data_IF_026094598908
#
_entry.id   IF_026094598908
#
_cell.length_a   1.000
_cell.length_b   1.000
_cell.length_c   1.000
_cell.angle_alpha   90.00
_cell.angle_beta   90.00
_cell.angle_gamma   90.00
#
_symmetry.space_group_name_H-M   'P 1'
#
loop_
_entity.id
_entity.type
_entity.pdbx_description
1 polymer ?
#
# COMPACT_ATOMS: atom_id res chain seq x y z
N UNK A 1 -0.26 -13.26 12.47
CA UNK A 1 -1.34 -11.68 11.87
C UNK A 1 -0.70 -11.19 10.95
N UNK A 2 -1.63 -11.15 10.04
CA UNK A 2 -1.01 -10.10 8.94
C UNK A 2 -1.49 -8.30 9.10
N UNK A 3 -0.86 -7.62 9.48
CA UNK A 3 -0.72 -6.07 9.49
C UNK A 3 -0.51 -5.45 8.19
N UNK A 4 -1.51 -5.31 7.43
CA UNK A 4 -1.91 -4.52 6.19
C UNK A 4 -1.40 -2.85 6.54
N UNK A 5 -0.09 -2.27 6.82
CA UNK A 5 0.50 -1.63 7.35
C UNK A 5 0.67 -0.29 5.83
N UNK A 6 -0.20 0.18 5.72
CA UNK A 6 -0.27 1.40 4.40
C UNK A 6 -0.15 0.63 3.38
N UNK A 7 -1.38 0.78 2.70
CA UNK A 7 -1.47 0.84 0.76
C UNK A 7 -1.71 2.31 1.14
N UNK A 8 0.28 3.22 0.77
CA UNK A 8 0.36 3.96 0.24
C UNK A 8 -0.06 4.30 -1.60
N UNK A 9 -1.07 4.18 -2.23
CA UNK A 9 -0.63 4.74 -3.72
C UNK A 9 -0.49 6.25 -3.96
N UNK A 10 0.35 6.26 -3.10
CA UNK A 10 0.80 7.81 -3.29
C UNK A 10 1.89 7.59 -4.40
N UNK A 11 1.48 7.93 -5.62
CA UNK A 11 2.79 8.35 -6.49
C UNK A 11 3.76 8.82 -5.53
N UNK A 12 4.65 7.85 -5.28
CA UNK A 12 5.61 8.43 -4.76
C UNK A 12 6.69 9.08 -5.09
N UNK A 13 6.83 10.48 -5.02
CA UNK A 13 7.77 11.55 -5.79
C UNK A 13 9.37 11.17 -4.99
N UNK A 14 9.19 10.41 -3.99
CA UNK A 14 10.56 10.16 -3.57
C UNK A 14 10.78 8.73 -3.18
N UNK A 15 12.05 8.17 -3.70
CA UNK A 15 12.56 7.18 -3.48
C UNK A 15 12.74 6.64 -1.57
N UNK A 16 12.18 5.16 -1.70
CA UNK A 16 12.01 4.65 -0.29
C UNK A 16 13.15 3.13 0.18
N UNK A 17 13.99 3.56 1.19
CA UNK A 17 14.65 2.42 1.94
C UNK A 17 14.09 1.63 3.11
N UNK A 18 13.85 0.25 2.98
CA UNK A 18 12.98 -0.39 3.61
C UNK A 18 14.57 -1.06 4.68
N UNK A 19 14.70 -1.09 5.76
CA UNK A 19 15.50 -2.29 6.29
C UNK A 19 14.21 -2.59 7.58
N UNK A 20 14.86 -4.24 7.04
CA UNK A 20 13.65 -5.43 8.51
C UNK A 20 15.04 -5.41 9.76
N UNK A 21 14.58 -5.11 10.75
CA UNK A 21 15.35 -5.06 12.04
C UNK A 21 15.13 -6.50 12.96
N UNK A 22 13.47 -6.82 12.77
CA UNK A 22 12.46 -7.64 13.03
C UNK A 22 11.55 -8.15 12.22
N UNK A 23 11.29 -9.91 12.35
CA UNK A 23 10.09 -9.69 11.79
C UNK A 23 10.05 -10.01 10.32
N UNK A 24 9.06 -9.74 9.14
CA UNK A 24 9.34 -10.25 7.54
C UNK A 24 8.32 -9.07 7.04
N UNK A 25 8.91 -8.60 6.35
CA UNK A 25 7.89 -7.19 5.10
C UNK A 25 8.20 -7.89 3.85
N UNK A 26 6.49 -8.38 3.79
CA UNK A 26 6.25 -8.43 2.18
C UNK A 26 5.70 -7.61 1.01
N UNK A 27 6.35 -6.89 0.39
CA UNK A 27 5.93 -6.46 -0.58
C UNK A 27 5.49 -6.76 -1.76
N UNK A 28 4.06 -6.48 -2.54
CA UNK A 28 3.90 -6.49 -3.86
C UNK A 28 4.47 -5.13 -4.50
N UNK A 29 5.05 -5.17 -5.63
CA UNK A 29 5.41 -4.21 -6.09
C UNK A 29 5.01 -3.82 -7.84
N UNK A 30 4.40 -2.72 -8.50
CA UNK A 30 4.52 -2.64 -9.28
C UNK A 30 4.78 -1.64 -9.93
N UNK A 31 5.30 -1.39 -11.69
CA UNK A 31 6.07 -0.34 -12.19
C UNK A 31 5.84 0.20 -12.28
N UNK A 32 5.41 1.65 -12.55
CA UNK A 32 4.58 2.88 -13.22
C UNK A 32 4.27 2.55 -14.49
N UNK A 33 4.69 1.79 -15.16
CA UNK A 33 4.07 1.26 -16.40
C UNK A 33 2.85 0.70 -16.44
N UNK A 34 2.27 -0.20 -15.17
CA UNK A 34 1.46 -0.64 -14.94
C UNK A 34 0.12 0.29 -14.78
N UNK A 35 0.12 1.38 -14.58
CA UNK A 35 -0.52 2.44 -14.01
C UNK A 35 -2.26 2.40 -14.60
N UNK A 36 -2.30 2.05 -15.77
CA UNK A 36 -3.33 1.88 -16.57
C UNK A 36 -4.13 0.48 -16.08
N UNK A 37 -3.26 -0.59 -15.50
CA UNK A 37 -4.34 -1.42 -14.39
C UNK A 37 -4.76 -1.28 -13.37
N UNK A 38 -4.39 -0.13 -12.60
CA UNK A 38 -4.63 0.18 -11.28
C UNK A 38 -6.08 0.72 -10.84
N UNK A 39 -6.34 1.41 -11.70
CA UNK A 39 -7.40 2.37 -11.76
C UNK A 39 -7.56 3.20 -10.24
N UNK A 40 -6.08 3.65 -10.52
CA UNK A 40 -5.97 5.00 -9.95
C UNK A 40 -7.05 6.13 -9.35
N UNK A 41 -7.27 6.03 -8.33
CA UNK A 41 -8.14 7.27 -8.46
C UNK A 41 -8.20 8.16 -6.69
N UNK A 42 -8.96 9.12 -6.51
CA UNK A 42 -9.14 10.04 -5.43
C UNK A 42 -10.17 9.37 -4.10
N UNK A 43 -10.24 9.24 -3.51
CA UNK A 43 -10.86 8.76 -2.22
C UNK A 43 -11.18 9.42 -1.27
N UNK A 44 -12.19 9.82 -0.53
CA UNK A 44 -12.21 10.70 0.79
C UNK A 44 -11.21 10.30 1.76
N UNK A 45 -10.22 11.21 2.51
CA UNK A 45 -9.55 10.94 3.00
C UNK A 45 -10.26 11.01 4.61
N UNK A 46 -9.94 9.93 6.16
CA UNK A 46 -10.49 9.97 7.10
C UNK A 46 -9.42 10.47 8.13
N UNK A 47 -9.35 10.22 9.27
CA UNK A 47 -9.01 11.13 10.59
C UNK A 47 -9.74 10.02 11.98
N UNK A 48 -8.57 9.77 12.97
CA UNK A 48 -9.33 9.53 14.00
C UNK A 48 -9.00 10.62 14.89
N UNK A 49 -10.33 11.40 15.74
CA UNK A 49 -10.03 12.50 16.05
C UNK A 49 -10.37 12.06 17.61
N UNK A 50 -10.40 13.27 18.88
CA UNK A 50 -10.85 12.92 19.87
C UNK A 50 -10.29 11.61 20.87
N UNK A 51 -9.00 10.87 20.69
CA UNK A 51 -8.82 9.86 21.02
C UNK A 51 -8.15 10.15 22.31
N UNK A 52 -9.61 9.48 23.22
CA UNK A 52 -9.16 9.69 24.92
C UNK A 52 -8.52 8.21 25.42
N UNK A 53 -9.10 7.06 24.79
CA UNK A 53 -8.69 6.12 24.92
C UNK A 53 -8.45 5.11 23.87
N UNK A 54 -8.35 3.87 23.58
CA UNK A 54 -8.48 2.79 22.52
C UNK A 54 -9.75 2.31 22.47
N UNK A 55 -10.29 3.32 23.00
CA UNK A 55 -12.26 2.64 22.75
C UNK A 55 -12.70 3.91 22.20
N UNK A 56 -12.51 5.27 22.69
CA UNK A 56 -12.79 6.42 22.39
C UNK A 56 -12.32 7.20 21.24
N UNK A 57 -12.81 6.63 19.78
CA UNK A 57 -12.41 7.29 18.79
C UNK A 57 -13.60 7.63 18.46
N UNK A 58 -13.32 8.49 17.79
CA UNK A 58 -14.45 9.24 16.18
C UNK A 58 -13.69 9.24 15.06
N UNK A 59 -14.23 8.81 13.94
CA UNK A 59 -13.56 9.15 12.71
C UNK A 59 -14.49 9.78 12.02
N UNK A 60 -13.62 11.22 11.87
CA UNK A 60 -14.04 12.75 11.17
C UNK A 60 -13.30 12.61 9.68
N UNK A 61 -14.22 13.31 8.84
CA UNK A 61 -13.83 12.93 7.45
C UNK A 61 -12.98 14.32 7.64
N UNK A 62 -11.89 14.33 6.60
CA UNK A 62 -11.24 15.75 6.25
C UNK A 62 -10.94 16.01 5.10
N UNK A 63 -10.91 17.57 4.74
CA UNK A 63 -11.22 18.40 3.88
C UNK A 63 -10.40 18.17 2.73
N UNK A 64 -9.46 16.89 2.38
CA UNK A 64 -9.20 16.53 1.00
C UNK A 64 -9.28 14.94 0.87
N UNK A 65 -8.57 14.91 -0.23
CA UNK A 65 -8.86 13.22 -1.02
C UNK A 65 -7.54 12.94 -0.95
N UNK A 66 -7.20 11.43 -0.57
CA UNK A 66 -5.95 10.65 -0.77
C UNK A 66 -6.16 9.91 -2.57
N UNK A 67 -5.31 10.04 -3.31
CA UNK A 67 -5.31 9.24 -4.45
C UNK A 67 -5.13 7.55 -3.92
N UNK A 68 -5.59 6.87 -4.62
CA UNK A 68 -5.66 5.22 -4.43
C UNK A 68 -5.82 4.08 -5.13
N UNK A 69 -5.08 3.02 -5.25
CA UNK A 69 -5.30 2.33 -5.79
C UNK A 69 -6.50 1.25 -5.09
N UNK A 70 -7.75 1.23 -5.93
CA UNK A 70 -9.03 -0.30 -5.27
C UNK A 70 -8.60 -1.01 -5.49
N UNK A 71 -7.37 -1.75 -6.63
CA UNK A 71 -6.98 -3.11 -6.76
C UNK A 71 -6.45 -3.45 -5.85
N UNK A 72 -6.88 -4.88 -4.96
CA UNK A 72 -5.89 -5.70 -3.75
C UNK A 72 -5.59 -6.93 -4.90
N UNK A 73 -4.14 -6.46 -5.49
CA UNK A 73 -2.98 -7.17 -5.99
C UNK A 73 -2.79 -8.78 -5.61
N UNK A 74 -3.48 -9.45 -4.21
CA UNK A 74 -3.17 -10.53 -4.00
C UNK A 74 -5.04 -11.56 -4.16
N UNK A 75 -6.15 -10.96 -4.02
CA UNK A 75 -7.08 -11.08 -4.45
C UNK A 75 -7.83 -9.94 -5.56
N UNK A 76 -7.34 -10.46 -7.24
CA UNK A 76 -7.89 -8.92 -7.65
C UNK A 76 -9.19 -9.34 -7.76
N UNK A 77 -10.39 -8.60 -8.35
CA UNK A 77 -11.57 -8.25 -8.71
C UNK A 77 -11.34 -7.99 -10.47
N UNK A 78 -11.66 -8.98 -11.09
CA UNK A 78 -10.57 -8.99 -12.61
C UNK A 78 -12.52 -8.75 -13.29
N UNK A 79 -13.41 -9.02 -12.50
CA UNK A 79 -14.67 -8.62 -12.89
C UNK A 79 -15.04 -7.01 -13.06
N UNK A 80 -14.51 -6.69 -11.90
CA UNK A 80 -14.62 -4.94 -11.68
C UNK A 80 -13.01 -4.36 -12.64
N UNK A 81 -12.45 -4.89 -12.44
CA UNK A 81 -11.13 -4.34 -13.15
C UNK A 81 -10.45 -5.10 -13.70
N UNK A 82 -10.55 -5.17 -15.40
CA UNK A 82 -10.12 -6.08 -15.80
C UNK A 82 -8.79 -5.84 -16.53
N UNK A 83 -8.64 -4.77 -16.58
CA UNK A 83 -7.18 -4.30 -17.25
C UNK A 83 -6.27 -4.82 -16.18
N UNK A 84 -6.66 -5.20 -14.69
CA UNK A 84 -5.04 -5.15 -13.77
C UNK A 84 -4.81 -6.90 -14.49
N UNK A 85 -5.59 -7.60 -15.45
CA UNK A 85 -4.58 -8.94 -15.56
C UNK A 85 -3.20 -8.67 -16.33
N UNK A 86 -3.23 -7.71 -16.74
CA UNK A 86 -2.03 -7.03 -18.21
C UNK A 86 -1.04 -6.62 -16.90
N UNK A 87 -1.33 -6.16 -15.86
CA UNK A 87 -0.19 -6.09 -14.96
C UNK A 87 0.44 -6.98 -14.03
N UNK A 88 1.60 -6.62 -14.00
CA UNK A 88 3.26 -7.60 -13.91
C UNK A 88 3.75 -7.63 -12.61
N UNK A 89 2.99 -7.73 -11.44
CA UNK A 89 3.15 -7.62 -10.03
C UNK A 89 4.37 -8.48 -9.48
N UNK A 90 5.70 -7.81 -8.81
CA UNK A 90 6.93 -8.65 -8.43
C UNK A 90 6.35 -8.39 -6.85
N UNK A 91 6.66 -9.96 -5.96
CA UNK A 91 6.28 -10.17 -5.44
C UNK A 91 7.98 -10.03 -4.40
N UNK A 92 8.36 -9.37 -3.08
CA UNK A 92 9.13 -9.01 -2.49
C UNK A 92 9.37 -9.96 -1.34
N UNK A 93 9.70 -10.82 -0.52
CA UNK A 93 10.23 -10.34 1.38
C UNK A 93 11.26 -9.95 1.70
N UNK A 94 11.63 -9.29 2.69
CA UNK A 94 12.34 -8.72 3.54
C UNK A 94 12.56 -9.54 4.53
N UNK A 95 13.97 -9.63 4.87
CA UNK A 95 13.72 -10.55 6.35
C UNK A 95 14.97 -9.36 7.17
N UNK A 96 15.36 -9.94 8.40
CA UNK A 96 16.03 -9.05 9.12
C UNK A 96 17.35 -9.23 8.62
N UNK A 97 17.66 -7.87 8.46
CA UNK A 97 19.46 -7.60 8.07
C UNK A 97 19.11 -7.09 6.53
N UNK A 98 18.34 -7.54 5.87
CA UNK A 98 18.37 -6.98 4.10
C UNK A 98 17.24 -5.39 4.24
N UNK A 99 17.68 -5.48 3.26
CA UNK A 99 16.77 -3.62 2.85
C UNK A 99 16.67 -3.62 1.46
N UNK A 100 15.26 -3.07 1.16
CA UNK A 100 14.51 -2.92 0.05
C UNK A 100 15.32 -1.28 -0.80
N UNK A 101 15.06 -1.07 -1.49
CA UNK A 101 15.53 -0.01 -2.31
C UNK A 101 14.30 -0.24 -3.27
N UNK A 102 13.22 1.16 -3.03
CA UNK A 102 12.06 1.44 -3.79
C UNK A 102 12.09 2.74 -4.69
N UNK A 103 12.50 2.20 -5.84
CA UNK A 103 12.57 4.02 -6.96
C UNK A 103 10.95 4.32 -6.59
N UNK A 104 11.61 5.66 -7.13
CA UNK A 104 10.06 6.96 -7.37
C UNK A 104 9.32 6.26 -8.21
N UNK A 105 7.82 6.51 -7.88
CA UNK A 105 7.00 6.24 -8.88
C UNK A 105 6.42 4.62 -8.85
N UNK A 106 7.31 3.87 -8.39
CA UNK A 106 6.88 2.59 -7.94
C UNK A 106 5.45 2.59 -7.08
N UNK A 107 4.58 1.28 -7.42
CA UNK A 107 3.13 1.09 -6.71
C UNK A 107 3.64 0.36 -5.98
N UNK A 108 3.32 -0.04 -4.78
CA UNK A 108 3.78 -0.90 -3.57
C UNK A 108 2.40 -0.91 -2.51
N UNK A 109 2.38 -2.59 -2.23
CA UNK A 109 1.68 -2.79 -1.12
C UNK A 109 2.73 -3.66 0.05
N UNK A 110 2.54 -3.56 1.15
CA UNK A 110 3.58 -3.90 1.82
C UNK A 110 2.58 -4.60 3.64
N UNK A 111 3.01 -6.20 3.36
CA UNK A 111 1.98 -6.60 5.06
C UNK A 111 3.47 -6.61 5.21
N UNK A 112 3.44 -6.92 6.70
CA UNK A 112 3.97 -7.31 7.71
C UNK A 112 3.50 -8.85 8.85
N UNK A 113 4.84 -9.47 8.83
CA UNK A 113 4.46 -10.50 9.80
C UNK A 113 5.72 -10.32 10.63
N UNK A 114 5.43 -10.39 11.93
CA UNK A 114 5.86 -10.41 13.27
C UNK A 114 5.85 -11.89 14.04
N UNK A 115 7.38 -12.04 14.14
CA UNK A 115 7.31 -13.49 14.86
C UNK A 115 7.29 -13.14 16.38
#
# INVERSE_FOLDING_TARGET
MYHCVDNHSNTVTLEHRYAVISGEKHFTLLPPSDVFGLYERDFPSYQYANVKSREDYEIVSCDFSTSWIPVDPKKPDLKRFPLYAHASPVECIVRPGEMLYLPAMWYHRVAQKDF
#
